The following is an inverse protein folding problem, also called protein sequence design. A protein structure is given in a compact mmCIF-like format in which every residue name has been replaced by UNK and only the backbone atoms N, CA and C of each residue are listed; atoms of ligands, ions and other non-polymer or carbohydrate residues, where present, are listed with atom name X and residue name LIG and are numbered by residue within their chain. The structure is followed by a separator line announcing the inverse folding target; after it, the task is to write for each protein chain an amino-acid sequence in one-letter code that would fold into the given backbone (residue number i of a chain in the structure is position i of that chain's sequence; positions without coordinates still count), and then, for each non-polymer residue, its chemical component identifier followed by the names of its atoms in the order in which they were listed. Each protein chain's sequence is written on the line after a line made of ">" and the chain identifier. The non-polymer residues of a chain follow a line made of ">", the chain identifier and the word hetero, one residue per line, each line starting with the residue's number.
data_IF_148580799947
#
_entry.id   IF_148580799947
#
_cell.length_a   1.000
_cell.length_b   1.000
_cell.length_c   1.000
_cell.angle_alpha   90.00
_cell.angle_beta   90.00
_cell.angle_gamma   90.00
#
_symmetry.space_group_name_H-M   'P 1'
#
loop_
_entity.id
_entity.type
_entity.pdbx_description
1 polymer ?
#
# COMPACT_ATOMS: atom_id res chain seq x y z
N UNK A 1 8.08 -24.08 -5.60
CA UNK A 1 8.74 -22.62 -5.89
C UNK A 1 7.96 -21.26 -6.64
N UNK A 2 7.50 -20.83 -5.73
CA UNK A 2 6.96 -19.83 -5.74
C UNK A 2 7.86 -18.55 -6.53
N UNK A 3 7.95 -17.89 -7.39
CA UNK A 3 8.48 -17.46 -8.17
C UNK A 3 8.60 -15.89 -7.35
N UNK A 4 9.91 -15.17 -6.56
CA UNK A 4 9.89 -13.95 -6.54
C UNK A 4 9.24 -13.04 -6.66
N UNK A 5 9.43 -11.99 -6.28
CA UNK A 5 8.78 -10.46 -6.82
C UNK A 5 9.02 -10.27 -8.45
N UNK A 6 8.10 -10.12 -8.76
CA UNK A 6 8.89 -9.49 -10.62
C UNK A 6 9.25 -7.51 -9.70
N UNK A 7 10.73 -7.76 -10.54
CA UNK A 7 10.88 -5.95 -10.23
C UNK A 7 10.15 -4.93 -10.62
N UNK A 8 8.78 -4.94 -11.09
CA UNK A 8 7.65 -3.87 -11.14
C UNK A 8 6.98 -4.22 -9.18
N UNK A 9 6.62 -5.56 -9.02
CA UNK A 9 6.02 -5.95 -7.40
C UNK A 9 7.14 -5.38 -7.02
N UNK A 10 8.21 -5.24 -6.65
CA UNK A 10 9.53 -4.93 -5.63
C UNK A 10 8.87 -3.65 -6.13
N UNK A 11 9.10 -2.48 -7.22
CA UNK A 11 8.96 -1.06 -6.85
C UNK A 11 7.33 -0.58 -6.51
N UNK A 12 6.68 -1.08 -6.82
CA UNK A 12 5.24 -0.70 -6.00
C UNK A 12 5.13 -0.53 -4.85
N UNK A 13 5.83 -1.78 -4.13
CA UNK A 13 5.90 -2.03 -2.91
C UNK A 13 6.84 -0.39 -2.01
N UNK A 14 8.32 -0.44 -3.14
CA UNK A 14 8.56 0.64 -2.18
C UNK A 14 8.05 1.87 -2.14
N UNK A 15 7.20 1.95 -2.92
CA UNK A 15 6.38 3.26 -3.26
C UNK A 15 5.20 3.05 -2.27
N UNK A 16 4.65 2.22 -2.06
CA UNK A 16 3.78 2.15 -1.25
C UNK A 16 4.40 2.24 0.44
N UNK A 17 5.55 1.28 0.12
CA UNK A 17 6.58 1.98 1.58
C UNK A 17 6.73 3.38 2.30
N UNK A 18 6.91 4.21 1.21
CA UNK A 18 7.61 5.60 1.42
C UNK A 18 6.48 6.32 1.80
N UNK A 19 5.30 5.88 0.36
CA UNK A 19 4.20 7.15 1.00
C UNK A 19 3.30 6.50 2.20
N UNK A 20 3.53 5.29 2.59
CA UNK A 20 3.03 5.55 3.84
C UNK A 20 3.67 6.00 5.54
N UNK A 21 4.76 5.69 5.06
CA UNK A 21 6.06 6.38 5.89
C UNK A 21 5.41 7.95 5.54
N UNK A 22 5.73 8.47 4.71
CA UNK A 22 5.36 9.87 4.34
C UNK A 22 4.04 10.32 5.19
N UNK A 23 3.10 9.56 4.95
CA UNK A 23 1.83 9.91 5.22
C UNK A 23 1.56 9.70 6.86
N UNK A 24 2.43 9.19 7.79
CA UNK A 24 2.41 8.97 9.17
C UNK A 24 3.40 10.27 9.85
N UNK A 25 4.38 10.64 8.72
CA UNK A 25 5.32 11.89 9.59
C UNK A 25 4.19 13.14 9.06
N UNK A 26 3.56 13.41 8.06
CA UNK A 26 2.83 14.12 7.55
C UNK A 26 1.14 14.28 9.04
N UNK A 27 1.00 13.24 9.33
CA UNK A 27 0.10 12.94 10.26
C UNK A 27 0.26 13.40 12.05
N UNK A 28 1.89 13.29 12.26
CA UNK A 28 2.52 13.55 13.30
C UNK A 28 2.82 14.87 12.98
N UNK A 29 3.06 15.47 12.56
CA UNK A 29 3.26 17.19 12.53
C UNK A 29 1.91 17.98 12.44
N UNK A 30 0.72 17.39 11.63
CA UNK A 30 -0.50 17.87 11.81
C UNK A 30 -1.07 17.83 13.43
N UNK A 31 -0.85 16.89 13.85
CA UNK A 31 -1.17 16.80 15.55
C UNK A 31 -0.72 18.11 16.61
N UNK A 32 0.20 19.03 15.80
CA UNK A 32 0.47 20.12 16.64
C UNK A 32 -0.26 21.38 15.62
N UNK A 33 -0.52 21.08 14.19
CA UNK A 33 -0.40 21.96 13.40
C UNK A 33 -1.78 21.81 13.01
N UNK A 34 -3.00 21.53 13.53
CA UNK A 34 -3.76 21.05 12.50
C UNK A 34 -4.41 21.75 11.64
N UNK A 35 -3.93 23.48 11.49
CA UNK A 35 -4.82 24.10 10.67
C UNK A 35 -4.05 24.78 9.42
N UNK A 36 -2.80 23.68 9.09
CA UNK A 36 -1.06 24.23 8.18
C UNK A 36 -1.96 23.50 6.82
N UNK A 37 -2.03 24.58 6.21
CA UNK A 37 -2.87 24.12 4.85
C UNK A 37 -1.80 23.50 3.85
N UNK A 38 -0.58 23.72 4.21
CA UNK A 38 0.23 22.76 2.88
C UNK A 38 0.22 21.74 3.58
N UNK A 39 0.73 21.34 4.91
CA UNK A 39 0.91 20.04 5.47
C UNK A 39 -0.56 19.06 5.31
N UNK A 40 -1.90 19.78 5.50
CA UNK A 40 -3.34 19.15 4.77
C UNK A 40 -3.10 18.55 3.38
N UNK A 41 -2.39 19.66 2.42
CA UNK A 41 -2.47 19.28 0.75
C UNK A 41 -1.51 18.24 0.77
N UNK A 42 -0.14 17.93 1.66
CA UNK A 42 0.73 17.39 1.21
C UNK A 42 0.04 15.63 2.08
N UNK A 43 -0.70 15.70 2.76
CA UNK A 43 -1.65 14.57 3.36
C UNK A 43 -2.28 14.08 2.28
N UNK A 44 -3.08 14.84 1.81
CA UNK A 44 -3.68 14.77 0.51
C UNK A 44 -2.86 13.64 -0.83
N UNK A 45 -1.83 14.70 -0.77
CA UNK A 45 -1.20 13.65 -1.66
C UNK A 45 -0.37 12.72 -1.38
N UNK A 46 0.17 12.58 -0.24
CA UNK A 46 0.65 11.14 0.03
C UNK A 46 -0.52 9.90 -0.05
N UNK A 47 -1.19 10.40 0.32
CA UNK A 47 -2.50 9.51 0.90
C UNK A 47 -2.83 8.87 -0.62
N UNK A 48 -3.01 9.84 -1.66
CA UNK A 48 -3.44 9.64 -2.11
C UNK A 48 -2.66 8.60 -3.57
N UNK A 49 -0.99 8.69 -3.57
CA UNK A 49 0.03 7.87 -3.70
C UNK A 49 -0.22 6.74 -3.50
N UNK A 50 -0.55 6.92 -2.05
CA UNK A 50 -0.09 5.13 -1.05
C UNK A 50 -1.55 4.38 -1.63
N UNK A 51 -2.73 4.92 -1.80
CA UNK A 51 -3.80 4.39 -2.58
C UNK A 51 -3.98 3.94 -4.02
N UNK A 52 -2.76 4.67 -4.72
CA UNK A 52 -2.66 4.25 -6.16
C UNK A 52 -1.62 3.11 -6.05
N UNK A 53 -0.65 3.15 -5.33
CA UNK A 53 0.02 1.69 -5.34
C UNK A 53 -0.07 0.59 -4.81
N UNK A 54 -1.18 0.63 -3.73
CA UNK A 54 -2.21 -0.41 -3.57
C UNK A 54 -2.88 -0.99 -4.26
N UNK A 55 -3.66 -0.23 -5.24
CA UNK A 55 -4.37 -0.72 -6.32
C UNK A 55 -3.72 -1.15 -7.40
N UNK A 56 -2.41 -0.08 -7.70
CA UNK A 56 -1.50 -1.10 -9.03
C UNK A 56 -1.16 -2.51 -8.44
N UNK A 57 -0.81 -2.97 -7.40
CA UNK A 57 -0.20 -3.73 -6.84
C UNK A 57 -1.33 -4.78 -6.73
N UNK A 58 -2.93 -4.54 -6.32
CA UNK A 58 -3.84 -5.24 -6.40
C UNK A 58 -4.58 -5.92 -7.40
N UNK A 59 -4.46 -4.97 -8.64
CA UNK A 59 -4.82 -5.33 -9.92
C UNK A 59 -3.80 -6.63 -10.57
N UNK A 60 -2.28 -6.47 -10.22
CA UNK A 60 -1.59 -7.46 -10.73
C UNK A 60 -1.09 -8.67 -10.02
N UNK A 61 -1.21 -8.46 -8.49
CA UNK A 61 -0.86 -9.46 -7.85
C UNK A 61 -1.48 -10.11 -7.04
N UNK A 62 -2.71 -9.46 -6.79
CA UNK A 62 -4.00 -9.97 -5.90
C UNK A 62 -3.63 -8.69 -4.89
N UNK A 63 -4.84 -9.05 -3.81
CA UNK A 63 -4.61 -7.95 -2.40
C UNK A 63 -3.59 -7.72 -1.68
N UNK A 64 -3.49 -6.86 -0.91
CA UNK A 64 -1.94 -6.67 -0.02
C UNK A 64 -2.69 -6.70 1.31
N UNK A 65 -4.37 -6.20 1.58
CA UNK A 65 -4.76 -6.50 3.09
C UNK A 65 -6.05 -7.08 2.25
N UNK A 66 -6.96 -7.50 3.65
CA UNK A 66 -8.41 -8.16 4.07
C UNK A 66 -9.18 -7.76 3.04
N UNK A 67 -9.65 -6.53 2.98
CA UNK A 67 -10.12 -5.45 2.83
C UNK A 67 -10.15 -4.67 1.91
N UNK A 68 -9.08 -5.37 1.23
CA UNK A 68 -8.95 -5.13 -0.75
C UNK A 68 -9.95 -6.50 -1.47
N UNK A 69 -10.14 -7.80 -1.03
CA UNK A 69 -10.98 -8.24 -1.65
C UNK A 69 -12.36 -7.55 -2.34
N UNK A 70 -12.12 -8.24 -3.58
CA UNK A 70 -13.26 -7.35 -4.61
C UNK A 70 -14.28 -8.34 -5.22
N UNK A 71 -13.63 -9.82 -4.84
CA UNK A 71 -14.33 -10.79 -5.47
C UNK A 71 -15.58 -10.84 -4.61
N UNK A 72 -17.14 -10.77 -5.29
CA UNK A 72 -18.29 -10.87 -4.26
C UNK A 72 -18.88 -12.84 -4.33
N UNK A 73 -18.01 -13.41 -5.08
CA UNK A 73 -18.12 -14.82 -5.17
C UNK A 73 -17.37 -16.13 -4.95
N UNK A 74 -16.13 -15.50 -4.09
CA UNK A 74 -14.95 -16.14 -3.66
C UNK A 74 -14.15 -15.90 -2.75
N UNK A 75 -13.12 -16.09 -2.19
CA UNK A 75 -12.51 -15.48 -1.01
C UNK A 75 -11.14 -15.84 -1.52
N UNK A 76 -10.84 -14.65 -2.31
CA UNK A 76 -9.76 -14.54 -3.09
C UNK A 76 -8.89 -14.47 -2.20
N UNK A 77 -8.79 -13.90 -0.96
CA UNK A 77 -7.35 -13.58 0.16
C UNK A 77 -6.62 -15.06 0.03
N UNK A 78 -7.24 -16.12 0.17
CA UNK A 78 -6.76 -17.81 0.87
C UNK A 78 -6.11 -18.01 -0.44
N UNK A 79 -6.02 -17.56 -1.35
CA UNK A 79 -5.79 -17.88 -3.25
C UNK A 79 -4.56 -17.88 -3.54
N UNK A 80 -3.88 -16.67 -3.41
CA UNK A 80 -2.80 -16.59 -4.01
C UNK A 80 -1.46 -16.71 -2.68
N UNK A 81 -0.16 -16.66 -3.16
CA UNK A 81 0.83 -16.77 -2.09
C UNK A 81 0.69 -14.97 -1.05
N UNK A 82 1.03 -15.44 0.33
CA UNK A 82 0.32 -13.78 0.93
C UNK A 82 1.67 -13.12 1.11
N UNK A 83 1.55 -11.84 1.03
CA UNK A 83 2.17 -10.96 0.42
C UNK A 83 4.27 -11.11 1.73
N UNK A 84 3.63 -11.69 2.99
CA UNK A 84 4.71 -12.03 3.69
C UNK A 84 5.06 -13.31 3.90
N UNK A 85 4.72 -14.57 2.91
CA UNK A 85 5.45 -15.74 2.92
C UNK A 85 6.82 -15.66 2.40
N UNK A 86 7.04 -14.59 1.26
CA UNK A 86 8.15 -14.30 0.22
C UNK A 86 9.71 -14.05 1.29
N UNK A 87 9.09 -13.46 2.53
CA UNK A 87 10.37 -13.54 3.72
C UNK A 87 11.25 -14.72 4.17
N UNK A 88 11.74 -15.27 2.97
CA UNK A 88 12.75 -16.39 3.42
C UNK A 88 14.43 -15.83 3.79
N UNK A 89 14.62 -16.59 5.09
CA UNK A 89 16.11 -15.53 5.91
C UNK A 89 16.90 -16.44 5.38
#
# INVERSE_FOLDING_TARGET
>A
MSPAPTSDAAQILQVLDQASFAMDDVLLYLDTHPNDGEALAYYQYVRSLRSQAMNAYADQYGPLMKDQEQSAVSWTWISGPWPWEGGSN
#
